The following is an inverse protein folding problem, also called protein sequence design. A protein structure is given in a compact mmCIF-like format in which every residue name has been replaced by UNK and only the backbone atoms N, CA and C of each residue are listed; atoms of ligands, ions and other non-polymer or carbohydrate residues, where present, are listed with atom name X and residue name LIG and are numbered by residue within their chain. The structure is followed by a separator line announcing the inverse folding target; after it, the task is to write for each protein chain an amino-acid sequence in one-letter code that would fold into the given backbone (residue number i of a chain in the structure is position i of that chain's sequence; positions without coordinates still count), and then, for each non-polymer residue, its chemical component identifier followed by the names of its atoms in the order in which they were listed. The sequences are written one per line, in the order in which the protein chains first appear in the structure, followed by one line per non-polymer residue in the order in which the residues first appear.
data_IF_183529617937
#
_entry.id   IF_183529617937
#
_cell.length_a   1.000
_cell.length_b   1.000
_cell.length_c   1.000
_cell.angle_alpha   90.00
_cell.angle_beta   90.00
_cell.angle_gamma   90.00
#
_symmetry.space_group_name_H-M   'P 1'
#
loop_
_entity.id
_entity.type
_entity.pdbx_description
1 polymer ?
#
# COMPACT_ATOMS: atom_id res chain seq x y z
N UNK A 1 14.74 14.20 28.68
CA UNK A 1 13.99 13.18 28.91
C UNK A 1 13.19 13.00 28.00
N UNK A 2 13.59 12.02 26.79
CA UNK A 2 12.69 11.39 25.66
C UNK A 2 13.17 11.11 24.07
N UNK A 3 13.73 10.07 25.06
CA UNK A 3 14.89 9.30 23.71
C UNK A 3 14.43 7.71 23.87
N UNK A 4 14.07 6.91 24.89
CA UNK A 4 13.40 5.94 25.41
C UNK A 4 11.98 5.86 24.83
N UNK A 5 11.17 6.18 24.32
CA UNK A 5 9.58 6.37 23.68
C UNK A 5 9.72 5.57 22.34
N UNK A 6 10.65 6.27 21.39
CA UNK A 6 10.61 5.63 20.08
C UNK A 6 10.57 4.24 19.71
N UNK A 7 11.73 3.42 20.37
CA UNK A 7 12.04 2.29 20.15
C UNK A 7 10.84 0.87 20.01
N UNK A 8 9.86 1.16 21.05
CA UNK A 8 8.98 0.24 21.80
C UNK A 8 7.73 0.87 20.65
N UNK A 9 7.84 1.64 20.29
CA UNK A 9 6.30 1.78 19.26
C UNK A 9 6.93 1.54 17.48
N UNK A 10 8.03 1.66 17.55
CA UNK A 10 8.05 1.27 16.40
C UNK A 10 8.56 -0.22 15.86
N UNK A 11 8.56 -1.16 16.94
CA UNK A 11 8.83 -2.59 16.72
C UNK A 11 6.85 -3.05 16.80
N UNK A 12 6.30 -2.22 17.74
CA UNK A 12 4.73 -2.76 17.75
C UNK A 12 3.74 -2.52 16.31
N UNK A 13 4.36 -1.70 15.87
CA UNK A 13 3.88 -0.63 14.61
C UNK A 13 4.74 -1.86 13.55
N UNK A 14 5.50 -2.23 13.51
CA UNK A 14 6.81 -3.26 12.57
C UNK A 14 5.57 -4.72 12.79
N UNK A 15 5.18 -5.14 13.46
CA UNK A 15 4.30 -6.76 13.97
C UNK A 15 3.33 -5.81 14.11
N UNK A 16 2.25 -4.82 13.71
CA UNK A 16 0.94 -4.41 13.47
C UNK A 16 1.09 -4.72 11.83
N UNK A 17 1.73 -3.85 11.03
CA UNK A 17 2.07 -3.58 9.86
C UNK A 17 2.26 -4.66 8.92
N UNK A 18 3.35 -5.74 9.74
CA UNK A 18 3.40 -7.01 9.04
C UNK A 18 2.04 -7.53 9.09
N UNK A 19 1.15 -7.65 10.31
CA UNK A 19 -0.05 -8.41 10.20
C UNK A 19 -1.28 -7.89 9.44
N UNK A 20 -1.31 -6.20 8.68
CA UNK A 20 -2.47 -5.92 8.43
C UNK A 20 -2.48 -5.78 7.17
N UNK A 21 -1.04 -5.94 6.38
CA UNK A 21 -0.71 -5.37 5.21
C UNK A 21 0.05 -6.62 4.26
N UNK A 22 0.36 -6.63 3.19
CA UNK A 22 0.95 -7.04 2.22
C UNK A 22 1.56 -5.81 1.39
N UNK A 23 2.54 -6.83 0.66
CA UNK A 23 3.27 -5.23 -0.40
C UNK A 23 3.62 -5.75 -1.61
N UNK A 24 3.78 -5.32 -2.58
CA UNK A 24 3.51 -5.34 -4.03
C UNK A 24 4.62 -4.29 -4.52
N UNK A 25 5.87 -4.65 -5.13
CA UNK A 25 6.95 -3.75 -5.62
C UNK A 25 6.74 -3.72 -7.32
N UNK A 26 6.15 -2.94 -7.55
CA UNK A 26 5.99 -2.66 -9.24
C UNK A 26 7.24 -2.03 -10.09
N UNK A 27 8.41 -3.02 -10.52
CA UNK A 27 8.96 -2.73 -11.01
C UNK A 27 8.88 -2.27 -12.58
N UNK A 28 7.88 -3.17 -13.23
CA UNK A 28 7.41 -2.75 -14.78
C UNK A 28 5.97 -3.48 -14.80
N UNK A 29 5.39 -2.23 -15.31
CA UNK A 29 3.69 -2.94 -15.28
C UNK A 29 3.26 -2.76 -16.97
N UNK A 30 3.07 -3.78 -17.60
CA UNK A 30 2.83 -3.65 -18.89
C UNK A 30 1.36 -2.85 -19.15
N UNK A 31 1.39 -1.74 -19.91
CA UNK A 31 -0.24 -0.76 -20.02
C UNK A 31 -1.44 -1.64 -20.29
N UNK A 32 -0.75 -2.61 -21.24
CA UNK A 32 -1.98 -3.93 -21.66
C UNK A 32 -2.80 -4.24 -20.05
N UNK A 33 -1.69 -4.66 -19.18
CA UNK A 33 -2.38 -5.44 -18.05
C UNK A 33 -2.65 -4.48 -16.85
N UNK A 34 -2.53 -3.13 -17.18
CA UNK A 34 -2.97 -2.13 -16.05
C UNK A 34 -4.04 -2.45 -16.11
N UNK A 35 -4.68 -2.00 -17.11
CA UNK A 35 -6.80 -2.20 -16.75
C UNK A 35 -7.44 -3.40 -15.85
N UNK A 36 -6.66 -4.69 -15.67
CA UNK A 36 -7.00 -5.62 -14.98
C UNK A 36 -5.84 -5.33 -13.27
N UNK A 37 -5.73 -4.36 -12.77
CA UNK A 37 -4.78 -4.05 -11.60
C UNK A 37 -5.60 -4.74 -10.37
N UNK A 38 -7.29 -4.23 -10.48
CA UNK A 38 -8.32 -4.47 -9.39
C UNK A 38 -9.06 -5.58 -9.45
N UNK A 39 -8.78 -6.64 -10.93
CA UNK A 39 -8.91 -7.77 -10.39
C UNK A 39 -7.52 -8.91 -9.95
N UNK A 40 -6.41 -8.22 -9.97
CA UNK A 40 -5.22 -8.64 -9.28
C UNK A 40 -5.16 -7.98 -8.09
N UNK A 41 -5.15 -7.38 -7.24
CA UNK A 41 -5.40 -7.01 -6.15
C UNK A 41 -6.79 -7.54 -5.38
N UNK A 42 -7.61 -7.84 -6.10
CA UNK A 42 -9.07 -8.71 -5.75
C UNK A 42 -8.57 -10.17 -5.40
N UNK A 43 -7.73 -11.07 -6.09
CA UNK A 43 -6.94 -12.13 -6.03
C UNK A 43 -5.97 -11.93 -4.95
N UNK A 44 -5.34 -11.21 -5.07
CA UNK A 44 -3.93 -10.84 -3.66
C UNK A 44 -5.03 -10.47 -2.24
N UNK A 45 -5.89 -9.96 -2.79
CA UNK A 45 -6.60 -9.80 -0.96
C UNK A 45 -7.67 -11.22 -0.40
N UNK A 46 -8.11 -12.01 -1.63
CA UNK A 46 -8.17 -13.06 -1.19
C UNK A 46 -6.81 -14.40 -0.83
N UNK A 47 -5.58 -14.57 -1.21
CA UNK A 47 -4.84 -14.96 -1.22
C UNK A 47 -4.47 -14.46 0.57
N UNK A 48 -4.80 -13.07 0.96
CA UNK A 48 -4.21 -12.67 2.13
C UNK A 48 -5.47 -12.29 2.78
N UNK A 49 -6.84 -12.97 3.34
CA UNK A 49 -7.93 -12.57 3.79
C UNK A 49 -7.52 -11.81 5.09
N UNK A 50 -6.65 -12.24 6.02
CA UNK A 50 -6.33 -11.16 7.28
C UNK A 50 -6.06 -10.09 6.60
N UNK A 51 -5.71 -9.40 5.70
CA UNK A 51 -5.19 -8.00 5.57
C UNK A 51 -5.78 -7.19 4.71
N UNK A 52 -5.83 -6.30 5.55
CA UNK A 52 -6.55 -5.13 5.03
C UNK A 52 -6.08 -4.03 4.03
N UNK A 53 -4.82 -4.04 4.14
CA UNK A 53 -4.04 -3.17 3.02
C UNK A 53 -2.86 -3.45 2.43
N UNK A 54 -3.12 -3.24 1.09
CA UNK A 54 -1.93 -3.63 0.18
C UNK A 54 -1.23 -2.16 0.11
N UNK A 55 0.59 -2.07 0.60
CA UNK A 55 1.06 -1.39 0.15
C UNK A 55 2.10 -1.49 -1.44
N UNK A 56 2.02 -0.84 -2.11
CA UNK A 56 3.01 -0.38 -3.53
C UNK A 56 3.85 0.09 -3.31
N UNK A 57 5.20 -0.18 -3.43
CA UNK A 57 6.45 0.41 -3.97
C UNK A 57 6.51 0.75 -5.10
N UNK A 58 6.93 1.78 -5.74
CA UNK A 58 7.86 2.11 -6.69
C UNK A 58 8.86 2.89 -6.81
N UNK A 59 9.94 2.03 -7.87
CA UNK A 59 10.96 2.68 -7.65
C UNK A 59 11.33 4.41 -7.74
N UNK A 60 11.82 5.47 -7.24
CA UNK A 60 11.76 7.05 -7.63
C UNK A 60 12.47 7.15 -8.83
N UNK A 61 12.49 7.22 -9.71
CA UNK A 61 12.99 6.98 -10.83
C UNK A 61 11.87 6.72 -12.26
N UNK A 62 10.94 6.13 -11.53
CA UNK A 62 9.59 5.35 -12.31
C UNK A 62 8.80 6.09 -12.78
N UNK A 63 8.18 6.06 -13.82
CA UNK A 63 6.92 6.67 -13.99
C UNK A 63 5.56 6.38 -13.43
N UNK A 64 5.21 7.25 -12.84
CA UNK A 64 3.66 6.47 -11.49
C UNK A 64 2.71 6.19 -12.78
N UNK A 65 2.32 4.98 -12.71
CA UNK A 65 1.28 4.29 -13.63
C UNK A 65 -0.11 4.80 -13.18
N UNK A 66 -1.03 5.19 -14.33
CA UNK A 66 -2.54 5.68 -13.81
C UNK A 66 -2.94 4.90 -12.69
N UNK A 67 -2.88 3.83 -12.33
CA UNK A 67 -3.29 3.21 -11.81
C UNK A 67 -3.62 3.30 -10.21
N UNK A 68 -2.08 4.09 -9.91
CA UNK A 68 -1.69 4.46 -8.64
C UNK A 68 -2.58 5.86 -8.28
N UNK A 69 -3.61 6.64 -9.38
CA UNK A 69 -4.34 7.47 -8.88
C UNK A 69 -5.58 7.16 -7.84
N UNK A 70 -5.92 5.89 -7.53
CA UNK A 70 -7.41 5.31 -6.97
C UNK A 70 -6.31 4.78 -5.65
N UNK A 71 -5.06 5.13 -5.47
CA UNK A 71 -3.86 4.65 -4.39
C UNK A 71 -3.61 6.15 -3.69
N UNK A 72 -3.41 6.24 -2.11
CA UNK A 72 -3.29 7.02 -0.93
C UNK A 72 -1.89 7.17 -1.20
N UNK A 73 -1.05 8.04 -1.75
CA UNK A 73 0.13 8.70 -1.56
C UNK A 73 1.01 8.55 -0.28
N UNK A 74 2.08 7.98 0.76
CA UNK A 74 2.56 8.06 1.48
C UNK A 74 3.57 8.92 1.76
N UNK A 75 3.45 9.83 2.50
CA UNK A 75 4.32 10.54 2.91
C UNK A 75 5.85 10.37 3.60
N UNK A 76 6.93 10.71 2.44
CA UNK A 76 8.63 10.01 3.01
C UNK A 76 8.75 10.80 4.16
N UNK A 77 8.92 9.97 5.20
CA UNK A 77 9.99 10.34 6.75
C UNK A 77 11.05 10.46 6.02
N UNK A 78 11.05 12.48 6.42
CA UNK A 78 12.34 13.25 6.23
C UNK A 78 13.86 12.35 6.34
N UNK A 79 14.09 11.35 7.29
CA UNK A 79 15.19 10.63 7.99
C UNK A 79 15.69 9.24 7.49
N UNK A 80 14.63 9.08 6.21
CA UNK A 80 15.14 7.71 5.31
C UNK A 80 15.78 7.98 4.06
N UNK A 81 16.41 7.44 3.98
CA UNK A 81 16.96 7.52 2.41
C UNK A 81 16.50 6.20 1.62
N UNK A 82 15.22 6.06 1.80
CA UNK A 82 14.07 5.46 0.95
C UNK A 82 14.27 5.85 -0.25
N UNK A 83 14.95 5.77 -1.27
CA UNK A 83 13.98 6.37 -2.75
C UNK A 83 12.47 7.01 -3.30
N UNK A 84 12.50 5.09 -2.82
CA UNK A 84 10.94 4.73 -3.36
C UNK A 84 9.90 5.11 -2.91
N UNK A 85 8.47 5.92 -3.87
CA UNK A 85 7.60 6.03 -4.11
C UNK A 85 6.78 5.10 -3.25
N UNK A 86 5.96 5.45 -2.05
CA UNK A 86 5.22 4.20 -1.44
C UNK A 86 3.77 4.75 -1.65
N UNK A 87 2.56 3.47 -1.81
CA UNK A 87 1.28 3.90 -1.72
C UNK A 87 0.55 3.36 -0.77
N UNK A 88 -0.68 2.93 -0.64
CA UNK A 88 -1.36 2.41 0.33
C UNK A 88 -2.58 1.69 -0.08
N UNK A 89 -3.45 1.12 -0.45
CA UNK A 89 -4.85 0.91 -0.51
C UNK A 89 -5.45 -0.25 0.36
N UNK A 90 -6.42 0.39 0.78
CA UNK A 90 -7.79 -0.69 1.30
C UNK A 90 -8.47 -1.33 0.43
N UNK A 91 -8.76 -2.54 0.79
CA UNK A 91 -9.76 -3.87 0.87
C UNK A 91 -10.64 -2.78 0.15
N UNK A 92 -11.31 -2.52 1.04
CA UNK A 92 -12.65 -2.03 0.80
C UNK A 92 -12.56 -0.70 -0.25
N UNK A 93 -11.69 -0.35 -1.23
CA UNK A 93 -11.61 0.61 -1.91
C UNK A 93 -11.90 -0.43 -3.39
N UNK A 94 -12.24 -1.80 -3.07
CA UNK A 94 -12.28 -2.34 -4.64
C UNK A 94 -14.23 -2.73 -4.38
N UNK A 95 -14.89 -1.99 -3.66
CA UNK A 95 -16.32 -2.35 -3.63
C UNK A 95 -16.75 -1.42 -4.54
N UNK A 96 -17.45 -1.81 -5.58
CA UNK A 96 -17.93 -0.82 -6.79
C UNK A 96 -19.14 -0.27 -6.76
N UNK A 97 -19.80 -0.54 -5.25
CA UNK A 97 -21.46 -0.26 -5.18
C UNK A 97 -21.41 -0.41 -3.24
N UNK A 98 -22.01 0.53 -2.66
CA UNK A 98 -22.25 0.69 -1.63
C UNK A 98 -23.39 1.69 -0.89
N UNK A 99 -24.37 1.26 -0.14
CA UNK A 99 -25.79 1.92 0.13
C UNK A 99 -25.32 2.54 1.05
N UNK A 100 -25.32 4.09 1.20
CA UNK A 100 -25.60 4.92 2.50
C UNK A 100 -27.01 4.94 2.95
N UNK A 101 -27.21 4.31 4.20
CA UNK A 101 -28.56 4.45 4.56
C UNK A 101 -28.42 5.94 5.60
N UNK A 102 -29.19 6.73 5.81
CA UNK A 102 -28.99 7.90 6.56
C UNK A 102 -30.64 7.42 7.40
#
# INVERSE_FOLDING_TARGET
RSAMMTGQYAVTANSMAEQLCFAIIVYCLDPEFESQWQSMLAEAFRHFPDKDYCLVMLPHDSKVPPMLTDFTRVSPIPSTKAPEQLYIFHRYGLLKDFEVRI
#
